data_IF_832863361944
#
_entry.id   IF_832863361944
#
_cell.length_a   1.000
_cell.length_b   1.000
_cell.length_c   1.000
_cell.angle_alpha   90.00
_cell.angle_beta   90.00
_cell.angle_gamma   90.00
#
_symmetry.space_group_name_H-M   'P 1'
#
loop_
_entity.id
_entity.type
_entity.pdbx_description
1 polymer ?
#
# COMPACT_ATOMS: atom_id res chain seq x y z
N UNK A 1 -9.29 9.03 -11.27
CA UNK A 1 -9.38 8.63 -9.53
C UNK A 1 -9.64 10.26 -9.12
N UNK A 2 -8.64 11.18 -9.45
CA UNK A 2 -8.64 12.61 -8.74
C UNK A 2 -10.65 13.30 -8.81
N UNK A 3 -11.11 13.46 -10.36
CA UNK A 3 -12.27 13.56 -10.57
C UNK A 3 -13.20 12.92 -9.96
N UNK A 4 -13.36 11.88 -9.25
CA UNK A 4 -13.77 11.17 -8.23
C UNK A 4 -13.56 10.98 -6.88
N UNK A 5 -12.82 11.97 -6.33
CA UNK A 5 -12.27 12.28 -5.17
C UNK A 5 -13.01 12.02 -4.09
N UNK A 6 -13.88 12.73 -3.86
CA UNK A 6 -15.05 12.28 -2.92
C UNK A 6 -15.95 11.39 -2.62
N UNK A 7 -16.82 10.58 -4.20
CA UNK A 7 -17.16 9.45 -4.19
C UNK A 7 -15.98 8.43 -3.40
N UNK A 8 -14.87 8.35 -3.96
CA UNK A 8 -13.90 7.53 -3.58
C UNK A 8 -13.69 7.04 -2.18
N UNK A 9 -13.66 8.77 -1.50
CA UNK A 9 -13.38 8.62 -0.19
C UNK A 9 -14.49 8.40 0.27
N UNK A 10 -15.76 9.07 0.14
CA UNK A 10 -17.08 7.80 0.88
C UNK A 10 -17.38 6.57 0.77
N UNK A 11 -16.80 5.96 -0.48
CA UNK A 11 -16.50 4.58 -0.23
C UNK A 11 -15.81 3.83 0.60
N UNK A 12 -14.31 4.21 0.24
CA UNK A 12 -13.45 4.12 1.93
C UNK A 12 -13.67 4.28 3.24
N UNK A 13 -14.57 5.44 3.30
CA UNK A 13 -14.81 5.50 4.91
C UNK A 13 -15.66 4.75 5.07
N UNK A 14 -16.59 4.79 4.13
CA UNK A 14 -18.13 3.48 4.59
C UNK A 14 -17.44 2.34 4.92
N UNK A 15 -16.30 2.00 4.76
CA UNK A 15 -15.89 0.15 4.58
C UNK A 15 -14.71 0.09 5.76
N UNK A 16 -13.60 1.04 5.88
CA UNK A 16 -12.71 1.19 6.34
C UNK A 16 -12.89 1.36 7.71
N UNK A 17 -13.57 2.84 7.72
CA UNK A 17 -13.74 4.00 9.12
C UNK A 17 -13.27 4.09 9.18
N UNK A 18 -12.08 5.50 8.90
CA UNK A 18 -11.40 6.23 8.47
C UNK A 18 -12.18 7.61 8.33
N UNK A 19 -11.61 8.95 8.86
CA UNK A 19 -12.09 10.15 8.66
C UNK A 19 -12.24 10.01 7.24
N UNK A 20 -13.41 10.90 6.55
CA UNK A 20 -13.46 11.05 5.05
C UNK A 20 -12.22 11.99 4.47
N UNK A 21 -11.83 13.16 5.29
CA UNK A 21 -10.78 13.78 5.36
C UNK A 21 -9.27 13.23 5.05
N UNK A 22 -9.10 12.09 5.96
CA UNK A 22 -8.05 11.09 5.54
C UNK A 22 -8.28 10.12 4.57
N UNK A 23 -9.30 9.82 4.07
CA UNK A 23 -9.77 8.32 2.89
C UNK A 23 -9.59 9.39 1.74
N UNK A 24 -9.99 10.75 1.39
CA UNK A 24 -9.80 12.15 0.43
C UNK A 24 -8.49 12.02 0.37
N UNK A 25 -7.48 12.31 1.59
CA UNK A 25 -6.16 12.47 1.38
C UNK A 25 -5.32 10.80 0.91
N UNK A 26 -5.78 10.02 1.03
CA UNK A 26 -5.56 8.58 1.02
C UNK A 26 -5.58 8.76 -1.26
N UNK A 27 -6.98 9.28 -1.45
CA UNK A 27 -7.45 9.04 -3.01
C UNK A 27 -6.10 9.68 -3.78
N UNK A 28 -5.80 10.91 -3.05
CA UNK A 28 -4.74 11.82 -3.87
C UNK A 28 -3.35 11.38 -3.96
N UNK A 29 -3.22 10.32 -2.70
CA UNK A 29 -1.92 9.81 -2.69
C UNK A 29 -1.74 8.52 -3.41
N UNK A 30 -2.81 8.07 -3.44
CA UNK A 30 -2.79 6.68 -4.18
C UNK A 30 -2.94 7.05 -5.78
N UNK A 31 -3.58 7.71 -5.93
CA UNK A 31 -3.35 8.54 -7.44
C UNK A 31 -1.92 9.05 -8.13
N UNK A 32 -1.38 9.67 -7.09
CA UNK A 32 0.24 10.22 -7.33
C UNK A 32 1.08 9.13 -7.32
N UNK A 33 0.68 7.36 -7.24
CA UNK A 33 1.62 6.48 -7.98
C UNK A 33 1.60 6.20 -9.03
N UNK A 34 0.24 5.99 -9.80
CA UNK A 34 0.00 6.00 -11.01
C UNK A 34 0.27 7.05 -12.10
N UNK A 35 0.50 8.40 -11.19
CA UNK A 35 0.97 9.04 -12.23
C UNK A 35 2.35 8.76 -12.48
N UNK A 36 3.20 8.68 -11.10
CA UNK A 36 4.82 8.60 -10.96
C UNK A 36 5.27 7.46 -11.84
N UNK A 37 4.69 6.55 -11.71
CA UNK A 37 4.93 5.09 -12.82
C UNK A 37 4.63 5.56 -13.78
N UNK A 38 3.23 6.58 -14.94
CA UNK A 38 3.22 6.44 -15.50
C UNK A 38 4.52 7.08 -16.44
N UNK A 39 5.33 7.97 -15.75
CA UNK A 39 6.18 8.92 -16.24
C UNK A 39 7.69 7.64 -16.06
N UNK A 40 7.82 6.96 -15.00
CA UNK A 40 8.97 5.86 -15.13
C UNK A 40 8.43 4.93 -15.79
N UNK A 41 7.29 4.56 -16.78
CA UNK A 41 7.17 3.38 -17.54
C UNK A 41 8.12 4.03 -18.70
N UNK A 42 8.33 5.32 -19.36
CA UNK A 42 9.07 5.83 -20.10
C UNK A 42 10.89 5.53 -19.93
N UNK A 43 11.28 4.93 -18.66
CA UNK A 43 12.75 4.97 -18.30
C UNK A 43 13.30 3.78 -18.26
N UNK A 44 12.53 2.68 -18.51
CA UNK A 44 13.14 1.48 -17.99
C UNK A 44 14.24 1.10 -18.95
N UNK A 45 15.51 1.52 -18.42
CA UNK A 45 16.41 1.41 -19.13
C UNK A 45 17.44 0.25 -18.85
N UNK A 46 17.81 -0.18 -20.01
CA UNK A 46 19.22 -1.56 -20.41
C UNK A 46 20.10 -0.83 -20.04
N UNK A 47 21.23 -1.62 -20.08
CA UNK A 47 22.49 -1.51 -20.04
C UNK A 47 23.64 -1.70 -21.48
N UNK A 48 24.44 -1.32 -21.79
CA UNK A 48 25.33 -2.00 -22.65
C UNK A 48 26.77 -2.08 -21.67
N UNK A 49 27.23 -3.45 -21.52
CA UNK A 49 28.46 -3.80 -21.32
C UNK A 49 29.72 -3.62 -21.74
N UNK A 50 31.22 -3.67 -21.47
CA UNK A 50 32.10 -3.90 -21.95
C UNK A 50 32.17 -4.99 -22.27
N UNK A 51 32.75 -5.52 -23.24
CA UNK A 51 32.75 -6.93 -23.82
C UNK A 51 33.80 -7.27 -23.19
N UNK A 52 34.87 -8.22 -23.06
CA UNK A 52 36.12 -8.66 -22.74
C UNK A 52 36.57 -9.55 -24.18
N UNK A 53 35.51 -9.54 -24.78
CA UNK A 53 36.27 -10.41 -26.18
C UNK A 53 35.78 -9.73 -27.54
N UNK A 54 36.93 -9.56 -27.79
CA UNK A 54 36.80 -8.78 -29.43
C UNK A 54 35.64 -8.90 -30.44
N UNK A 55 34.92 -7.96 -31.22
CA UNK A 55 33.75 -8.25 -31.81
C UNK A 55 32.38 -9.01 -31.18
N UNK A 56 32.16 -8.96 -29.61
CA UNK A 56 31.20 -9.25 -29.39
C UNK A 56 30.13 -7.52 -28.31
N UNK A 57 29.61 -7.52 -28.41
CA UNK A 57 28.72 -6.47 -28.07
C UNK A 57 27.65 -7.59 -26.49
N UNK A 58 28.06 -6.79 -25.43
CA UNK A 58 27.00 -7.60 -24.45
C UNK A 58 25.73 -6.23 -24.29
N UNK A 59 24.48 -6.85 -24.32
CA UNK A 59 23.12 -5.83 -23.57
C UNK A 59 22.73 -6.45 -22.63
N UNK A 60 22.13 -5.74 -21.81
CA UNK A 60 21.07 -6.17 -20.55
C UNK A 60 19.84 -5.72 -20.99
N UNK A 61 18.72 -6.40 -20.94
CA UNK A 61 17.40 -6.01 -21.53
C UNK A 61 16.73 -5.84 -20.27
N UNK A 62 15.73 -5.03 -19.88
CA UNK A 62 14.69 -5.06 -19.05
C UNK A 62 13.35 -5.77 -19.82
N UNK A 63 12.60 -6.38 -19.25
CA UNK A 63 11.25 -6.90 -19.88
C UNK A 63 10.50 -7.20 -18.29
N UNK A 64 9.21 -7.44 -18.89
CA UNK A 64 7.85 -7.13 -17.90
C UNK A 64 8.33 -9.04 -17.47
N UNK A 65 7.89 -8.90 -15.95
CA UNK A 65 8.19 -10.59 -15.66
C UNK A 65 6.72 -11.33 -16.01
N UNK A 66 5.64 -10.54 -16.36
CA UNK A 66 4.20 -11.52 -16.90
C UNK A 66 3.39 -11.22 -16.30
N UNK A 67 2.19 -12.20 -16.24
CA UNK A 67 1.39 -12.05 -15.05
C UNK A 67 1.53 -12.49 -13.89
N UNK A 68 1.55 -10.64 -12.96
CA UNK A 68 1.45 -10.85 -11.14
C UNK A 68 0.32 -10.53 -10.57
N UNK A 69 0.18 -10.96 -9.19
CA UNK A 69 -0.85 -10.76 -8.23
C UNK A 69 -0.38 -10.08 -7.25
N UNK A 70 -1.42 -8.81 -6.70
CA UNK A 70 -1.44 -8.69 -5.76
C UNK A 70 -2.41 -9.06 -4.36
N UNK A 71 -1.77 -9.18 -3.41
CA UNK A 71 -2.81 -9.16 -1.73
C UNK A 71 -3.11 -8.13 -1.30
N UNK A 72 -3.65 -7.53 -0.96
CA UNK A 72 -3.45 -5.85 -0.62
C UNK A 72 -4.48 -6.54 0.83
N UNK A 73 -3.99 -5.08 2.20
CA UNK A 73 -4.30 -5.07 3.18
C UNK A 73 -5.40 -4.09 3.47
N UNK A 74 -6.39 -4.05 4.39
CA UNK A 74 -7.45 -3.18 4.70
C UNK A 74 -7.16 -2.11 4.93
N UNK A 75 -6.33 -1.70 5.93
CA UNK A 75 -5.98 -0.27 6.17
C UNK A 75 -5.64 0.44 5.31
N UNK A 76 -5.15 0.96 3.94
CA UNK A 76 -4.97 1.61 3.09
C UNK A 76 -5.65 1.52 1.73
N UNK A 77 -6.68 0.84 1.41
CA UNK A 77 -7.56 0.38 0.41
C UNK A 77 -7.39 0.44 -0.89
N UNK A 78 -6.95 1.78 -1.17
CA UNK A 78 -6.40 2.92 -2.44
C UNK A 78 -5.28 2.70 -3.06
N UNK A 79 -4.18 3.10 -1.87
CA UNK A 79 -2.83 3.69 -2.10
C UNK A 79 -2.33 1.68 -1.46
N UNK A 80 -2.32 0.87 -1.40
CA UNK A 80 -1.93 -0.39 -1.29
C UNK A 80 -2.28 -1.32 -2.85
N UNK A 81 -3.02 -0.82 -3.41
CA UNK A 81 -3.39 -1.19 -4.39
C UNK A 81 -2.63 -0.54 -5.55
N UNK A 82 -2.80 0.92 -5.98
CA UNK A 82 -2.16 1.54 -7.12
C UNK A 82 -0.88 1.57 -6.22
N UNK A 83 0.00 1.63 -5.42
CA UNK A 83 1.16 1.49 -5.44
C UNK A 83 2.06 -0.16 -6.32
N UNK A 84 1.13 -1.03 -5.79
CA UNK A 84 1.35 -2.70 -7.00
C UNK A 84 1.10 -2.32 -8.24
N UNK A 85 -0.52 -2.03 -8.52
CA UNK A 85 -0.56 -2.02 -10.06
C UNK A 85 -0.19 -0.88 -10.66
N UNK A 86 0.34 0.39 -10.36
CA UNK A 86 1.25 1.45 -11.33
C UNK A 86 2.10 0.56 -11.50
N UNK A 87 3.44 0.44 -11.15
CA UNK A 87 4.80 -0.14 -11.27
C UNK A 87 4.49 -1.29 -12.44
N UNK A 88 3.38 -2.20 -11.82
CA UNK A 88 3.48 -3.71 -12.46
C UNK A 88 2.82 -3.22 -14.41
N UNK A 89 1.84 -2.38 -14.54
CA UNK A 89 1.77 -1.59 -15.42
C UNK A 89 2.31 -1.08 -16.26
N UNK A 90 3.17 0.19 -15.89
CA UNK A 90 4.14 0.66 -16.14
C UNK A 90 5.43 -0.28 -16.48
N UNK A 91 6.01 -1.33 -16.34
CA UNK A 91 6.46 -2.74 -16.62
C UNK A 91 6.21 -3.26 -17.76
N UNK A 92 5.18 -3.11 -18.41
CA UNK A 92 4.27 -4.02 -19.38
C UNK A 92 3.70 -5.65 -18.55
N UNK A 93 3.21 -5.54 -17.20
CA UNK A 93 2.81 -6.90 -16.70
C UNK A 93 1.42 -6.56 -16.50
N UNK A 94 0.73 -7.65 -16.15
CA UNK A 94 -1.03 -7.65 -16.04
C UNK A 94 -0.74 -7.94 -14.83
N UNK A 95 -2.41 -7.55 -13.83
CA UNK A 95 -2.24 -7.94 -12.52
C UNK A 95 -3.52 -8.30 -11.99
N UNK A 96 -3.55 -8.96 -11.48
CA UNK A 96 -5.06 -9.54 -10.42
C UNK A 96 -5.18 -9.02 -8.62
N UNK A 97 -5.50 -8.11 -8.73
CA UNK A 97 -5.77 -7.63 -7.00
C UNK A 97 -6.31 -8.44 -6.17
N UNK A 98 -6.30 -9.09 -5.62
CA UNK A 98 -7.20 -9.69 -4.57
C UNK A 98 -6.95 -8.55 -3.03
N UNK A 99 -8.19 -7.96 -2.98
CA UNK A 99 -8.44 -6.90 -1.70
C UNK A 99 -8.67 -7.46 -0.53
N UNK A 100 -8.86 -6.80 0.78
CA UNK A 100 -9.12 -7.69 1.38
C UNK A 100 -10.54 -7.65 1.85
N UNK A 101 -11.02 -8.79 2.57
CA UNK A 101 -12.81 -8.92 2.71
C UNK A 101 -13.18 -7.46 3.38
N UNK A 102 -12.82 -7.18 3.61
CA UNK A 102 -12.93 -6.19 5.06
C UNK A 102 -13.79 -4.72 4.07
N UNK A 103 -12.71 -4.39 3.30
CA UNK A 103 -12.66 -3.30 2.03
C UNK A 103 -12.30 -3.48 0.96
N UNK A 104 -13.88 -4.25 0.37
CA UNK A 104 -13.43 -4.47 -1.28
C UNK A 104 -14.20 -3.53 -1.97
N UNK A 105 -15.04 -2.49 -1.84
CA UNK A 105 -15.92 -1.52 -2.59
C UNK A 105 -14.48 -0.41 -3.32
N UNK A 106 -13.69 -0.46 -2.22
CA UNK A 106 -12.55 1.17 -3.15
C UNK A 106 -12.33 -0.03 -4.05
N UNK A 107 -11.62 -0.95 -4.56
CA UNK A 107 -10.79 -1.89 -5.44
C UNK A 107 -11.94 -1.99 -6.69
N UNK A 108 -12.95 -2.32 -6.00
CA UNK A 108 -14.11 -2.52 -7.48
C UNK A 108 -14.31 -0.99 -8.19
N UNK A 109 -14.42 -0.19 -7.33
CA UNK A 109 -14.40 1.50 -7.91
C UNK A 109 -13.48 1.79 -8.35
N UNK A 110 -12.61 1.50 -8.15
CA UNK A 110 -10.87 1.44 -9.30
C UNK A 110 -10.77 0.57 -10.39
N UNK A 111 -11.40 -0.53 -10.61
CA UNK A 111 -11.72 -1.50 -11.40
C UNK A 111 -12.21 -0.86 -12.42
N UNK A 112 -13.72 -0.34 -12.19
CA UNK A 112 -14.34 0.44 -12.75
C UNK A 112 -13.56 2.17 -13.58
N UNK A 113 -13.11 2.64 -12.86
CA UNK A 113 -12.47 3.35 -13.49
C UNK A 113 -11.27 3.43 -14.20
N UNK A 114 -10.71 2.35 -13.96
CA UNK A 114 -9.16 1.31 -14.90
C UNK A 114 -9.81 1.51 -16.39
N UNK A 115 -11.25 0.65 -15.91
CA UNK A 115 -11.64 0.55 -17.13
C UNK A 115 -12.52 1.94 -18.36
N UNK A 116 -13.09 2.59 -17.86
CA UNK A 116 -13.60 4.03 -17.99
C UNK A 116 -12.25 5.24 -18.32
N UNK A 117 -11.07 4.57 -17.98
CA UNK A 117 -9.69 5.39 -18.37
C UNK A 117 -9.16 4.51 -19.75
N UNK A 118 -9.21 3.51 -20.06
CA UNK A 118 -9.20 3.02 -21.59
C UNK A 118 -7.87 1.68 -20.85
N UNK A 119 -7.69 1.31 -19.76
CA UNK A 119 -6.92 0.28 -19.22
C UNK A 119 -7.47 -1.07 -20.01
N UNK A 120 -6.80 -1.50 -21.02
CA UNK A 120 -7.29 -2.62 -21.82
C UNK A 120 -8.06 -4.07 -21.48
N UNK A 121 -8.97 -4.70 -21.59
CA UNK A 121 -9.53 -5.80 -21.07
C UNK A 121 -8.93 -6.85 -20.48
N UNK A 122 -8.96 -7.34 -19.51
CA UNK A 122 -7.84 -9.00 -18.31
C UNK A 122 -6.49 -7.73 -18.14
N UNK A 123 -6.11 -6.78 -18.27
CA UNK A 123 -4.72 -6.17 -17.48
C UNK A 123 -5.01 -5.94 -16.45
N UNK A 124 -5.95 -5.61 -15.22
CA UNK A 124 -6.30 -4.95 -14.46
C UNK A 124 -7.33 -5.78 -13.99
N UNK A 125 -7.33 -6.48 -13.24
CA UNK A 125 -8.49 -7.53 -12.88
C UNK A 125 -8.53 -7.58 -11.10
N UNK A 126 -9.67 -7.42 -10.96
CA UNK A 126 -9.92 -7.30 -9.27
C UNK A 126 -10.82 -8.77 -9.05
N UNK A 127 -10.38 -9.66 -7.92
CA UNK A 127 -11.23 -11.10 -7.73
C UNK A 127 -11.32 -10.53 -6.27
N UNK A 128 -12.68 -10.97 -5.73
CA UNK A 128 -12.88 -11.11 -4.20
C UNK A 128 -13.01 -12.66 -3.67
N UNK A 129 -12.52 -12.64 -2.55
CA UNK A 129 -13.12 -13.94 -1.66
C UNK A 129 -12.13 -14.38 -0.38
N UNK A 130 -12.07 -15.39 0.38
CA UNK A 130 -11.51 -15.58 1.28
C UNK A 130 -9.73 -15.76 0.93
N UNK A 131 -9.20 -15.04 1.62
CA UNK A 131 -7.73 -15.76 1.41
C UNK A 131 -7.23 -16.96 1.63
N UNK A 132 -7.67 -17.70 2.46
CA UNK A 132 -7.51 -19.19 2.76
C UNK A 132 -7.54 -19.85 1.22
N UNK A 133 -8.94 -19.43 0.62
CA UNK A 133 -9.07 -20.14 -1.26
C UNK A 133 -8.32 -19.32 -2.60
N UNK A 134 -8.96 -17.99 -2.33
CA UNK A 134 -8.38 -17.22 -3.68
C UNK A 134 -7.02 -16.66 -3.24
N UNK A 135 -6.39 -16.49 -2.20
CA UNK A 135 -4.96 -16.41 -1.83
C UNK A 135 -4.20 -17.56 -1.97
N UNK A 136 -3.90 -18.58 -1.55
CA UNK A 136 -3.44 -19.58 -1.99
C UNK A 136 -3.99 -19.90 -3.91
N UNK A 137 -5.31 -19.91 -4.13
CA UNK A 137 -5.04 -19.92 -5.91
C UNK A 137 -4.01 -19.29 -6.31
N UNK A 138 -4.13 -17.94 -6.21
CA UNK A 138 -3.38 -17.05 -6.78
C UNK A 138 -1.47 -17.43 -6.80
N UNK A 139 -1.18 -17.77 -5.14
CA UNK A 139 0.03 -18.04 -5.22
C UNK A 139 0.73 -19.32 -5.92
N UNK A 140 -0.67 -20.22 -6.23
CA UNK A 140 -0.15 -22.06 -6.93
C UNK A 140 -0.49 -22.05 -8.42
N UNK A 141 -1.53 -20.46 -8.69
CA UNK A 141 -1.83 -20.67 -10.12
C UNK A 141 -0.19 -20.78 -11.18
N UNK A 142 -0.70 -21.67 -12.24
CA UNK A 142 0.66 -21.56 -13.12
C UNK A 142 1.31 -20.12 -13.78
N UNK A 143 0.70 -19.60 -14.18
CA UNK A 143 0.74 -18.75 -15.11
C UNK A 143 0.88 -17.12 -14.38
N UNK A 144 0.91 -17.61 -12.99
CA UNK A 144 1.49 -16.06 -12.24
C UNK A 144 2.76 -16.09 -12.11
N UNK A 145 3.70 -15.48 -12.44
CA UNK A 145 5.29 -15.22 -12.55
C UNK A 145 5.37 -14.39 -10.89
N UNK A 146 4.51 -13.14 -10.37
CA UNK A 146 5.02 -12.56 -9.35
C UNK A 146 3.98 -12.53 -8.20
N UNK A 147 4.22 -12.37 -6.79
CA UNK A 147 3.41 -12.33 -6.01
C UNK A 147 3.82 -11.17 -5.24
N UNK A 148 2.87 -10.30 -5.13
CA UNK A 148 3.17 -8.74 -4.05
C UNK A 148 1.98 -8.66 -3.14
N UNK A 149 2.81 -9.30 -1.56
CA UNK A 149 1.83 -9.46 -0.46
C UNK A 149 2.11 -8.01 0.30
N UNK A 150 1.04 -7.40 1.12
CA UNK A 150 1.27 -6.48 1.93
C UNK A 150 0.16 -7.15 2.91
N UNK A 151 0.41 -7.33 4.72
CA UNK A 151 -0.09 -8.07 5.42
C UNK A 151 0.38 -8.18 6.40
N UNK A 152 -0.22 -9.05 7.33
CA UNK A 152 0.52 -9.47 8.80
C UNK A 152 2.16 -10.63 8.59
N UNK A 153 2.95 -10.66 9.09
CA UNK A 153 4.00 -11.61 9.13
C UNK A 153 3.50 -13.02 9.07
N UNK A 154 2.44 -13.18 9.73
CA UNK A 154 2.11 -14.74 9.63
C UNK A 154 1.85 -14.96 8.57
N UNK A 155 0.42 -14.17 7.88
CA UNK A 155 0.28 -14.81 6.46
C UNK A 155 1.10 -14.21 5.55
N UNK A 156 2.16 -13.73 5.08
CA UNK A 156 3.08 -13.16 4.39
C UNK A 156 4.60 -14.42 4.54
N UNK A 157 4.56 -15.28 5.76
CA UNK A 157 5.07 -16.50 5.16
C UNK A 157 4.42 -17.32 4.76
N UNK A 158 2.88 -17.67 4.93
CA UNK A 158 2.32 -18.98 4.30
C UNK A 158 2.57 -18.20 3.08
N UNK A 159 1.71 -17.27 2.24
CA UNK A 159 1.98 -16.88 1.26
C UNK A 159 3.63 -17.28 0.64
N UNK A 160 4.85 -16.85 1.06
CA UNK A 160 6.14 -16.75 0.79
C UNK A 160 6.07 -18.41 0.10
N UNK A 161 5.80 -19.61 1.32
CA UNK A 161 6.00 -20.24 1.48
C UNK A 161 5.82 -21.44 0.29
N UNK A 162 3.87 -20.88 -0.22
CA UNK A 162 3.05 -21.64 -1.01
C UNK A 162 3.85 -20.69 -2.43
N UNK A 163 3.92 -19.79 -2.64
CA UNK A 163 4.33 -19.19 -3.70
C UNK A 163 5.52 -20.30 -4.04
N UNK A 164 6.99 -20.07 -3.39
CA UNK A 164 7.98 -21.01 -3.40
C UNK A 164 7.98 -22.22 -3.97
N UNK A 165 7.05 -23.09 -3.12
CA UNK A 165 6.34 -24.49 -3.10
C UNK A 165 5.93 -24.87 -4.68
N UNK A 166 5.37 -23.92 -4.91
CA UNK A 166 4.78 -24.03 -6.92
C UNK A 166 5.37 -23.97 -7.81
N UNK A 167 5.30 -22.92 -8.36
CA UNK A 167 6.48 -22.62 -9.14
C UNK A 167 7.85 -21.81 -9.30
N UNK A 168 7.84 -21.73 -7.68
CA UNK A 168 9.20 -20.92 -7.33
C UNK A 168 9.13 -19.34 -7.73
N UNK A 169 7.67 -19.20 -7.72
CA UNK A 169 7.24 -17.30 -7.86
C UNK A 169 7.87 -15.81 -7.25
N UNK A 170 8.67 -15.11 -8.29
CA UNK A 170 8.74 -13.91 -7.32
C UNK A 170 8.14 -13.35 -6.15
N UNK A 171 8.60 -13.10 -5.31
CA UNK A 171 8.21 -12.78 -3.88
C UNK A 171 8.39 -11.29 -2.85
N UNK A 172 7.56 -10.41 -3.33
CA UNK A 172 7.60 -8.62 -2.68
C UNK A 172 6.88 -8.81 -1.08
N UNK A 173 7.22 -8.82 -0.09
CA UNK A 173 6.58 -8.53 0.84
C UNK A 173 6.82 -7.60 1.69
N UNK A 174 5.32 -6.35 1.91
CA UNK A 174 5.33 -5.39 2.82
C UNK A 174 4.66 -6.16 4.42
N UNK A 175 4.80 -6.20 5.57
CA UNK A 175 4.92 -7.05 7.11
C UNK A 175 4.57 -6.37 7.66
N UNK A 176 4.34 -5.55 8.06
CA UNK A 176 4.20 -4.15 9.36
C UNK A 176 5.41 -4.37 10.09
N UNK A 177 5.22 -3.36 11.16
CA UNK A 177 6.31 -2.80 11.72
C UNK A 177 6.42 -2.43 12.87
N UNK A 178 7.77 -2.31 13.60
CA UNK A 178 7.56 -1.92 14.98
C UNK A 178 8.45 -0.34 14.88
N UNK A 179 8.16 0.80 14.23
CA UNK A 179 8.69 1.68 14.42
C UNK A 179 8.95 2.88 15.47
N UNK A 180 10.30 3.07 15.49
CA UNK A 180 10.54 3.77 16.78
C UNK A 180 10.71 5.11 16.51
N UNK A 181 10.03 6.21 17.13
CA UNK A 181 10.16 7.40 17.32
C UNK A 181 11.41 7.92 18.52
N UNK A 182 12.77 8.61 18.08
CA UNK A 182 13.55 8.47 18.68
C UNK A 182 13.14 10.15 19.11
N UNK A 183 13.17 10.80 19.88
CA UNK A 183 13.73 12.09 20.53
C UNK A 183 14.80 12.29 21.15
N UNK A 184 15.50 13.28 20.53
CA UNK A 184 16.98 13.48 21.26
C UNK A 184 16.86 14.90 22.21
N UNK A 185 18.01 14.63 23.12
CA UNK A 185 18.04 15.88 23.86
C UNK A 185 17.87 17.31 23.76
N UNK A 186 18.34 17.22 22.52
CA UNK A 186 17.99 19.06 22.03
C UNK A 186 16.82 19.33 21.13
N UNK A 187 15.90 18.26 21.29
CA UNK A 187 14.91 18.30 20.20
C UNK A 187 13.41 19.05 21.26
N UNK A 188 12.70 19.68 19.75
CA UNK A 188 11.87 20.53 20.54
C UNK A 188 10.80 19.63 21.06
N UNK A 189 10.20 19.97 22.31
CA UNK A 189 9.69 19.08 23.05
C UNK A 189 8.04 19.19 22.61
N UNK A 190 7.51 20.34 22.38
CA UNK A 190 6.07 20.48 21.40
C UNK A 190 6.24 20.03 20.38
N UNK A 191 7.10 20.18 19.39
CA UNK A 191 7.24 19.53 18.10
C UNK A 191 7.29 17.75 18.35
N UNK A 192 7.91 17.72 18.87
CA UNK A 192 7.98 16.16 19.30
C UNK A 192 7.00 15.47 20.24
N UNK A 193 6.10 15.89 20.93
CA UNK A 193 4.64 15.72 21.17
C UNK A 193 3.56 15.51 20.09
N UNK A 194 3.62 16.79 19.37
CA UNK A 194 2.84 16.57 18.00
C UNK A 194 3.05 15.58 17.04
N UNK A 195 4.27 15.23 16.98
CA UNK A 195 5.05 14.10 15.87
C UNK A 195 4.18 13.05 16.43
N UNK A 196 4.60 12.94 17.73
CA UNK A 196 4.44 11.82 18.43
C UNK A 196 2.66 11.00 18.48
N UNK A 197 1.93 12.19 18.40
CA UNK A 197 0.25 12.04 18.29
C UNK A 197 -0.02 11.93 17.36
N UNK A 198 0.49 12.49 16.04
CA UNK A 198 0.11 12.35 14.36
C UNK A 198 0.59 10.65 14.04
N UNK A 199 2.12 10.52 14.81
CA UNK A 199 2.70 8.76 14.18
C UNK A 199 1.75 8.09 15.14
N UNK A 200 0.71 8.04 16.45
CA UNK A 200 0.40 6.77 16.71
C UNK A 200 -1.25 7.05 16.77
N UNK A 201 -1.71 7.84 16.45
CA UNK A 201 -3.35 8.04 16.07
C UNK A 201 -3.92 8.53 14.58
N UNK A 202 -3.06 8.84 13.77
CA UNK A 202 -3.65 8.91 12.77
C UNK A 202 -3.92 7.34 11.96
N UNK A 203 -5.23 7.84 10.99
CA UNK A 203 -5.89 6.19 10.99
C UNK A 203 -6.00 5.48 12.14
N UNK A 204 -6.32 5.98 13.24
CA UNK A 204 -6.34 5.64 14.32
C UNK A 204 -5.11 4.34 14.68
N UNK A 205 -4.09 4.51 14.71
CA UNK A 205 -2.18 3.89 14.68
C UNK A 205 -2.42 2.74 13.39
N UNK A 206 -3.20 2.22 12.50
CA UNK A 206 -3.41 1.40 11.88
C UNK A 206 -2.67 1.09 10.74
N UNK A 207 -1.38 1.98 10.88
CA UNK A 207 0.06 2.12 9.95
C UNK A 207 0.83 1.38 9.96
N UNK A 208 1.49 0.76 9.08
CA UNK A 208 2.79 -0.49 9.10
C UNK A 208 3.95 0.69 9.37
N UNK A 209 4.10 1.40 9.46
CA UNK A 209 4.96 2.68 9.63
C UNK A 209 4.86 3.47 10.67
N UNK A 210 3.81 2.80 11.67
CA UNK A 210 3.37 3.72 12.88
C UNK A 210 4.65 4.15 13.54
N UNK A 211 4.53 5.46 14.43
CA UNK A 211 5.56 5.19 15.65
C UNK A 211 5.41 4.52 16.72
N UNK A 212 5.01 3.31 16.67
CA UNK A 212 4.42 3.01 18.04
C UNK A 212 5.34 2.69 19.35
N UNK A 213 6.77 2.90 19.01
CA UNK A 213 7.89 2.95 20.06
C UNK A 213 8.44 4.88 20.32
N UNK A 214 7.82 5.49 21.46
CA UNK A 214 8.57 6.73 21.49
C UNK A 214 9.60 6.60 22.09
N UNK A 215 10.86 6.68 22.29
CA UNK A 215 11.97 6.74 22.97
C UNK A 215 12.04 8.74 23.08
N UNK A 216 12.33 8.96 24.57
CA UNK A 216 12.43 10.35 24.85
C UNK A 216 13.49 9.96 25.85
N UNK A 217 14.31 10.94 26.33
CA UNK A 217 15.37 11.31 27.50
C UNK A 217 14.66 11.29 28.46
N UNK A 218 15.49 10.64 30.03
CA UNK A 218 14.78 10.57 31.07
C UNK A 218 14.07 11.73 31.37
N UNK A 219 15.11 13.12 31.53
CA UNK A 219 14.99 14.55 31.72
C UNK A 219 13.87 15.25 31.06
N UNK A 220 12.90 14.37 29.88
CA UNK A 220 12.25 15.22 29.60
C UNK A 220 10.66 14.48 29.26
N UNK A 221 10.78 13.54 29.96
CA UNK A 221 9.69 12.47 29.88
C UNK A 221 8.84 13.00 30.52
N UNK A 222 8.54 13.51 31.98
CA UNK A 222 7.40 13.72 32.61
C UNK A 222 6.67 14.91 31.39
N UNK A 223 7.45 16.10 31.17
CA UNK A 223 7.10 17.39 30.27
C UNK A 223 6.68 16.76 28.82
N UNK A 224 7.26 15.82 28.45
CA UNK A 224 6.60 14.95 26.84
C UNK A 224 5.02 14.33 27.11
N UNK A 225 5.29 13.63 28.27
CA UNK A 225 4.30 12.77 28.53
C UNK A 225 2.44 13.32 28.82
N UNK A 226 2.77 14.89 29.88
CA UNK A 226 1.89 15.28 30.18
C UNK A 226 1.58 16.41 28.40
N UNK A 227 2.40 16.88 27.42
CA UNK A 227 2.15 17.75 26.47
C UNK A 227 1.47 16.49 25.24
N UNK A 228 1.54 15.11 25.30
CA UNK A 228 1.08 14.16 23.99
C UNK A 228 -0.44 13.98 24.86
N UNK A 229 -0.31 13.84 26.15
CA UNK A 229 -1.79 13.97 26.80
C UNK A 229 -2.63 15.12 26.40
N UNK A 230 -2.30 16.17 26.74
CA UNK A 230 -3.05 17.41 26.25
C UNK A 230 -3.84 17.61 25.06
N UNK A 231 -2.56 16.88 23.81
CA UNK A 231 -3.19 17.09 22.86
C UNK A 231 -3.87 15.61 22.65
N UNK A 232 -4.00 14.06 22.79
CA UNK A 232 -4.92 13.28 23.57
C UNK A 232 -5.77 13.87 23.32
N UNK A 233 -6.14 14.36 24.06
CA UNK A 233 -7.50 15.22 24.82
C UNK A 233 -8.29 15.58 23.59
N UNK A 234 -7.77 16.36 22.81
CA UNK A 234 -8.13 16.78 21.78
C UNK A 234 -8.67 16.62 20.59
N UNK A 235 -7.94 14.85 20.51
CA UNK A 235 -8.88 13.94 19.26
C UNK A 235 -10.54 13.98 19.61
N UNK A 236 -11.06 14.76 18.84
CA UNK A 236 -12.74 13.99 18.01
C UNK A 236 -13.17 12.36 17.72
N UNK A 237 -13.58 11.79 18.31
CA UNK A 237 -13.71 10.19 18.29
C UNK A 237 -15.49 10.55 17.62
N UNK A 238 -15.40 10.34 16.25
CA UNK A 238 -17.03 10.34 16.10
C UNK A 238 -17.31 9.06 15.48
N UNK A 239 -18.46 8.93 15.55
CA UNK A 239 -19.51 7.51 14.72
C UNK A 239 -19.27 7.35 13.02
N UNK A 240 -19.68 6.55 12.32
CA UNK A 240 -19.52 6.56 11.24
C UNK A 240 -20.85 7.90 10.83
N UNK A 241 -20.46 8.49 9.68
CA UNK A 241 -21.43 9.79 9.17
C UNK A 241 -22.20 8.81 8.35
N UNK A 242 -23.73 9.11 8.81
CA UNK A 242 -25.00 8.16 8.54
C UNK A 242 -24.82 8.78 7.17
N UNK A 243 -25.02 7.01 6.60
CA UNK A 243 -25.30 7.98 4.69
C UNK A 243 -26.16 8.38 4.44
N UNK A 244 -26.06 9.22 3.57
CA UNK A 244 -27.22 10.15 2.69
C UNK A 244 -28.35 9.09 2.71
N UNK A 245 -29.70 10.02 3.27
CA UNK A 245 -30.88 8.98 3.42
C UNK A 245 -30.78 9.02 1.68
N UNK A 246 -31.21 7.71 1.05
CA UNK A 246 -31.27 7.18 -0.12
C UNK A 246 -32.89 8.10 0.04
#
# INVERSE_FOLDING_TARGET
MMQNQQDLAAIMTSEQGKPVTEAAGEIAYAASFLEWFAEEAKRIDGDVLQSPKAGQRLLALKQPIGVTAAITPWNFPAAMITRKVGPALAAGCTMVVKPAQQTPLTALALAVLAEEAGVPAGVFNVVQGPGREIGQWLTEHPVIEKISFTGGVATGKKVMASAASSSLKEVTMELGGKSPLVICDDADLDRAADIAVMANFFSSGQVCTNGTRVFVPRSMLAAFEAAVVERVKRIRIAARPKAPAC
#
